data_IF_065831844850
#
_entry.id   IF_065831844850
#
_cell.length_a   1.000
_cell.length_b   1.000
_cell.length_c   1.000
_cell.angle_alpha   90.00
_cell.angle_beta   90.00
_cell.angle_gamma   90.00
#
_symmetry.space_group_name_H-M   'P 1'
#
loop_
_entity.id
_entity.type
_entity.pdbx_description
1 polymer ?
#
# COMPACT_ATOMS: atom_id res chain seq x y z
N UNK A 1 20.44 19.98 -49.00
CA UNK A 1 21.37 19.83 -48.61
C UNK A 1 20.69 20.40 -46.94
N UNK A 2 20.51 19.41 -45.92
CA UNK A 2 19.40 19.96 -44.81
C UNK A 2 19.60 20.23 -44.00
N UNK A 3 19.07 21.26 -43.44
CA UNK A 3 19.25 22.06 -41.68
C UNK A 3 19.48 20.77 -40.65
N UNK A 4 20.13 20.91 -39.73
CA UNK A 4 19.99 20.25 -38.37
C UNK A 4 19.26 20.34 -37.25
N UNK A 5 18.13 20.14 -37.24
CA UNK A 5 16.92 19.58 -36.53
C UNK A 5 17.44 19.64 -35.23
N UNK A 6 17.61 20.29 -33.87
CA UNK A 6 18.11 19.60 -32.82
C UNK A 6 17.27 18.86 -32.17
N UNK A 7 17.79 18.24 -31.20
CA UNK A 7 17.41 16.77 -30.21
C UNK A 7 17.38 17.56 -28.99
N UNK A 8 16.42 18.26 -28.68
CA UNK A 8 16.00 18.80 -27.26
C UNK A 8 15.67 17.54 -26.47
N UNK A 9 16.75 17.41 -25.32
CA UNK A 9 16.46 16.37 -24.41
C UNK A 9 15.20 17.29 -23.74
N UNK A 10 14.27 16.63 -23.79
CA UNK A 10 12.84 16.61 -23.09
C UNK A 10 13.05 16.23 -21.48
N UNK A 11 13.28 17.24 -20.85
CA UNK A 11 12.92 17.31 -19.39
C UNK A 11 12.29 17.02 -19.24
N UNK A 12 11.37 15.97 -18.72
CA UNK A 12 9.85 15.51 -18.52
C UNK A 12 9.72 15.97 -17.07
N UNK A 13 9.33 17.06 -17.37
CA UNK A 13 8.61 17.88 -15.84
C UNK A 13 7.27 18.09 -16.02
N UNK A 14 6.15 16.99 -15.73
CA UNK A 14 4.77 17.36 -15.57
C UNK A 14 4.59 16.17 -14.73
N UNK A 15 4.18 15.98 -13.34
CA UNK A 15 3.47 17.41 -12.53
C UNK A 15 3.84 16.86 -10.92
N UNK A 16 4.01 18.36 -10.44
CA UNK A 16 3.50 18.29 -8.78
C UNK A 16 2.22 18.50 -8.85
N UNK A 17 2.05 16.78 -8.61
CA UNK A 17 0.44 16.60 -7.93
C UNK A 17 0.38 17.28 -6.45
N UNK A 18 -0.42 17.86 -6.20
CA UNK A 18 -0.06 18.32 -4.74
C UNK A 18 -0.22 16.95 -4.06
N UNK A 19 0.84 16.99 -2.67
CA UNK A 19 0.99 16.33 -1.93
C UNK A 19 -0.20 15.81 -1.01
N UNK A 20 -0.76 14.66 -1.77
CA UNK A 20 -1.86 14.04 -1.15
C UNK A 20 -1.92 14.29 0.11
N UNK A 21 -3.01 15.06 1.37
CA UNK A 21 -2.88 15.36 2.63
C UNK A 21 -2.85 13.67 3.34
N UNK A 22 -1.80 13.30 3.37
CA UNK A 22 -1.89 11.81 4.13
C UNK A 22 -1.88 11.78 5.51
N UNK A 23 -2.55 11.19 6.29
CA UNK A 23 -2.79 10.79 7.47
C UNK A 23 -2.64 9.57 8.14
N UNK A 24 -2.37 9.42 9.36
CA UNK A 24 -1.24 8.26 9.98
C UNK A 24 -2.42 7.91 11.63
N UNK A 25 -2.52 6.57 11.82
CA UNK A 25 -2.60 6.13 13.56
C UNK A 25 -1.82 5.21 13.38
N UNK A 26 -1.29 4.96 14.71
CA UNK A 26 -0.43 4.44 15.36
C UNK A 26 -1.04 3.71 16.22
N UNK A 27 -1.37 1.62 15.81
CA UNK A 27 -2.32 1.04 16.58
C UNK A 27 -1.10 0.15 17.61
N UNK A 28 -1.15 0.06 18.66
CA UNK A 28 -0.44 -1.16 19.55
C UNK A 28 -1.32 -1.90 19.62
N UNK A 29 -0.33 -3.26 19.31
CA UNK A 29 -1.10 -4.62 18.91
C UNK A 29 -0.32 -5.78 19.94
N UNK A 30 -0.97 -6.75 20.11
CA UNK A 30 -0.25 -8.15 20.07
C UNK A 30 1.05 -8.28 19.58
N UNK A 31 1.00 -7.98 18.25
CA UNK A 31 2.18 -7.93 17.22
C UNK A 31 3.15 -7.13 16.97
N UNK A 32 2.90 -5.94 17.86
CA UNK A 32 4.13 -4.93 18.31
C UNK A 32 3.10 -3.44 17.89
N UNK A 33 3.92 -2.13 17.46
CA UNK A 33 3.31 -0.69 17.13
C UNK A 33 2.96 -0.81 15.43
N UNK A 34 1.81 -0.95 14.72
CA UNK A 34 1.66 -0.84 13.32
C UNK A 34 1.38 0.73 13.19
N UNK A 35 1.83 1.09 12.02
CA UNK A 35 1.20 2.58 11.53
C UNK A 35 0.24 2.05 10.24
N UNK A 36 -1.21 2.61 10.24
CA UNK A 36 -1.98 2.74 9.17
C UNK A 36 -2.04 4.29 8.29
N UNK A 37 -1.49 4.33 7.44
CA UNK A 37 -2.05 5.90 6.70
C UNK A 37 -2.62 5.55 5.74
N UNK A 38 -3.29 6.91 5.64
CA UNK A 38 -4.73 6.98 4.92
C UNK A 38 -4.50 7.97 4.12
N UNK A 39 -5.28 8.25 3.30
CA UNK A 39 -5.57 9.12 2.17
C UNK A 39 -7.21 9.50 2.32
N UNK A 40 -7.24 10.83 1.48
CA UNK A 40 -8.94 10.96 1.37
C UNK A 40 -9.74 9.88 0.77
N UNK A 41 -8.83 8.84 0.13
CA UNK A 41 -9.77 7.86 -0.51
C UNK A 41 -9.73 6.51 -0.09
N UNK A 42 -9.29 6.47 1.05
CA UNK A 42 -9.12 5.39 1.93
C UNK A 42 -7.75 4.42 3.07
N UNK A 43 -7.52 3.58 3.06
CA UNK A 43 -6.45 3.04 3.30
C UNK A 43 -4.91 3.21 2.61
N UNK A 44 -4.08 3.28 2.84
CA UNK A 44 -3.09 3.33 1.40
C UNK A 44 -2.04 2.93 1.70
N UNK A 45 -1.37 2.40 3.01
CA UNK A 45 -0.38 1.88 3.70
C UNK A 45 -0.73 1.22 5.18
N UNK A 46 0.34 0.29 5.13
CA UNK A 46 -0.18 -0.73 6.46
C UNK A 46 1.65 -1.07 6.61
N UNK A 47 2.23 -0.29 7.72
CA UNK A 47 3.43 -0.87 8.06
C UNK A 47 3.78 -2.29 8.54
N UNK A 48 4.86 -2.84 8.80
CA UNK A 48 5.49 -3.86 9.44
C UNK A 48 5.08 -3.47 11.15
N UNK A 49 5.14 -4.45 12.02
CA UNK A 49 5.03 -4.19 13.16
C UNK A 49 6.55 -3.65 13.83
N UNK A 50 6.51 -2.84 14.75
CA UNK A 50 8.11 -2.14 15.00
C UNK A 50 7.68 -2.27 16.66
N UNK A 51 8.62 -2.38 17.34
CA UNK A 51 8.81 -2.55 19.08
C UNK A 51 8.79 -1.33 19.74
N UNK A 52 8.51 -0.10 19.24
CA UNK A 52 8.06 0.84 19.67
C UNK A 52 7.49 1.55 18.68
N UNK A 53 6.62 2.75 19.44
CA UNK A 53 5.51 3.55 19.03
C UNK A 53 6.34 4.85 17.76
N UNK A 54 7.47 5.25 18.90
CA UNK A 54 8.68 5.79 18.06
C UNK A 54 9.19 5.31 16.67
N UNK A 55 9.29 4.24 16.50
CA UNK A 55 9.92 3.76 15.52
C UNK A 55 8.65 3.09 14.57
N UNK A 56 7.35 3.25 14.40
CA UNK A 56 6.38 2.99 13.95
C UNK A 56 5.90 4.32 13.20
N UNK A 57 6.15 5.31 14.42
CA UNK A 57 5.67 6.62 13.93
C UNK A 57 6.99 7.19 12.95
N UNK A 58 7.94 7.11 13.02
CA UNK A 58 9.24 7.10 12.10
C UNK A 58 8.73 6.39 10.58
N UNK A 59 8.43 5.53 10.64
CA UNK A 59 8.10 4.97 9.08
C UNK A 59 6.86 5.57 8.49
N UNK A 60 5.74 5.85 9.30
CA UNK A 60 4.78 6.17 8.85
C UNK A 60 4.55 8.18 8.29
N UNK A 61 5.90 8.73 8.87
CA UNK A 61 6.38 9.80 8.69
C UNK A 61 7.13 9.87 7.57
N UNK A 62 8.21 8.49 6.96
CA UNK A 62 8.94 8.50 6.18
C UNK A 62 8.09 7.82 4.90
N UNK A 63 6.75 7.35 4.77
CA UNK A 63 5.48 7.62 3.96
C UNK A 63 4.99 8.62 3.60
N UNK A 64 5.21 9.61 3.91
CA UNK A 64 4.69 10.93 3.89
C UNK A 64 3.28 11.64 4.91
N UNK A 65 3.08 10.27 5.91
CA UNK A 65 2.07 10.60 6.51
C UNK A 65 2.36 11.80 7.75
N UNK A 66 1.94 13.37 7.75
CA UNK A 66 3.04 14.25 9.08
C UNK A 66 1.56 14.43 9.83
N UNK A 67 0.22 13.86 9.89
CA UNK A 67 -0.92 14.40 10.31
C UNK A 67 -1.64 13.23 11.03
N UNK A 68 -1.88 13.61 12.14
CA UNK A 68 -2.77 12.06 12.78
C UNK A 68 -4.35 12.10 12.14
N UNK A 69 -4.47 10.68 12.24
CA UNK A 69 -5.93 10.57 11.53
C UNK A 69 -6.86 10.46 12.58
N UNK A 70 -7.86 11.18 12.39
CA UNK A 70 -9.05 11.09 13.28
C UNK A 70 -10.56 10.95 12.67
N UNK A 71 -10.84 10.00 11.59
CA UNK A 71 -12.03 9.67 10.88
C UNK A 71 -12.37 8.51 11.40
N UNK A 72 -13.87 8.17 11.03
CA UNK A 72 -14.53 6.81 11.34
C UNK A 72 -13.68 5.74 11.09
N UNK A 73 -12.88 6.12 9.54
CA UNK A 73 -12.25 4.83 8.93
C UNK A 73 -11.13 4.52 9.59
N UNK A 74 -10.16 5.46 10.32
CA UNK A 74 -9.17 5.17 11.05
C UNK A 74 -9.23 4.71 12.25
N UNK A 75 -9.99 4.85 12.92
CA UNK A 75 -10.92 4.31 14.08
C UNK A 75 -11.41 2.58 13.96
N UNK A 76 -11.74 2.64 12.80
CA UNK A 76 -12.57 1.10 12.77
C UNK A 76 -11.46 0.27 11.78
N UNK A 77 -10.54 0.77 11.42
CA UNK A 77 -9.10 0.18 10.73
C UNK A 77 -7.76 0.02 12.39
N UNK A 78 -8.45 0.67 13.26
CA UNK A 78 -7.18 0.47 14.37
C UNK A 78 -8.33 -0.65 15.05
N UNK A 79 -9.29 -0.57 15.38
CA UNK A 79 -10.19 -2.03 15.84
C UNK A 79 -10.00 -3.51 15.27
N UNK A 80 -9.75 -3.36 13.98
CA UNK A 80 -10.44 -4.83 13.51
C UNK A 80 -8.93 -5.06 13.48
N UNK A 81 -7.30 -4.70 12.84
CA UNK A 81 -6.14 -4.86 13.21
C UNK A 81 -5.62 -5.13 14.64
N UNK A 82 -6.69 -4.44 15.89
CA UNK A 82 -6.15 -5.07 17.31
C UNK A 82 -6.65 -6.84 17.57
N UNK A 83 -7.92 -6.79 16.41
CA UNK A 83 -8.98 -8.10 17.02
C UNK A 83 -8.16 -8.97 15.68
N UNK A 84 -7.54 -8.25 14.56
CA UNK A 84 -6.81 -9.38 14.03
C UNK A 84 -5.44 -10.11 14.72
N UNK A 85 -4.62 -9.28 15.46
CA UNK A 85 -3.41 -9.74 15.69
C UNK A 85 -4.05 -10.27 17.08
N UNK A 86 -5.08 -10.73 18.01
CA UNK A 86 -5.20 -10.94 19.07
C UNK A 86 -5.88 -12.65 18.10
N UNK A 87 -6.25 -12.74 17.16
CA UNK A 87 -6.46 -14.02 16.32
C UNK A 87 -8.58 -13.88 16.41
N UNK A 88 -8.93 -13.16 16.73
CA UNK A 88 -10.17 -12.65 16.03
C UNK A 88 -10.66 -13.12 14.92
N UNK A 89 -12.11 -13.87 14.76
CA UNK A 89 -12.51 -13.04 13.68
C UNK A 89 -12.54 -12.31 13.12
N UNK A 90 -12.36 -11.27 11.42
CA UNK A 90 -12.61 -9.88 11.71
C UNK A 90 -12.42 -10.33 10.37
N UNK A 91 -13.06 -9.51 9.22
CA UNK A 91 -12.80 -9.15 7.82
C UNK A 91 -12.21 -7.80 7.44
N UNK A 92 -11.63 -7.90 6.53
CA UNK A 92 -11.56 -6.12 6.11
C UNK A 92 -11.99 -5.87 4.66
N UNK A 93 -12.78 -6.43 3.95
CA UNK A 93 -13.17 -6.58 2.62
C UNK A 93 -13.84 -5.44 1.99
N UNK A 94 -14.92 -4.71 3.18
CA UNK A 94 -15.23 -3.43 3.01
C UNK A 94 -14.63 -2.43 3.26
N UNK A 95 -13.40 -2.85 3.98
CA UNK A 95 -12.58 -1.46 3.88
C UNK A 95 -12.24 -0.76 2.63
N UNK A 96 -12.22 0.82 2.54
CA UNK A 96 -12.36 1.51 1.22
C UNK A 96 -10.14 1.53 1.50
N UNK A 97 -9.90 0.83 0.29
CA UNK A 97 -8.42 0.65 -0.28
C UNK A 97 -8.04 1.95 -1.35
N UNK A 98 -7.05 2.23 -0.87
CA UNK A 98 -6.35 3.46 -2.02
C UNK A 98 -5.34 3.04 -2.68
N UNK A 99 -5.56 2.61 -3.97
CA UNK A 99 -4.77 1.73 -5.32
C UNK A 99 -3.83 3.16 -5.63
N UNK A 100 -4.38 4.29 -5.81
CA UNK A 100 -3.30 5.32 -5.95
C UNK A 100 -2.26 5.23 -6.20
N UNK A 101 -1.49 5.59 -6.97
CA UNK A 101 0.38 6.00 -6.79
C UNK A 101 0.98 4.59 -6.90
N UNK A 102 0.50 3.42 -6.80
CA UNK A 102 0.74 2.35 -7.33
C UNK A 102 1.19 2.40 -8.84
N UNK A 103 2.23 1.25 -9.35
CA UNK A 103 2.42 1.20 -11.20
C UNK A 103 1.20 0.19 -11.56
N UNK A 104 0.85 0.38 -12.56
CA UNK A 104 -0.08 0.05 -13.41
C UNK A 104 -0.30 -1.87 -12.95
N UNK A 105 1.04 -2.31 -12.83
CA UNK A 105 1.20 -3.84 -12.99
C UNK A 105 1.29 -4.61 -11.25
N UNK A 106 1.73 -3.66 -10.51
CA UNK A 106 2.04 -3.81 -9.02
C UNK A 106 0.48 -3.79 -8.95
N UNK A 107 -0.23 -2.72 -8.92
CA UNK A 107 -1.89 -2.55 -8.41
C UNK A 107 -2.52 -3.70 -9.23
N UNK A 108 -2.94 -4.11 -10.23
CA UNK A 108 -3.51 -4.82 -10.88
C UNK A 108 -2.93 -7.20 -10.15
N UNK A 109 -1.51 -6.43 -9.75
CA UNK A 109 -1.18 -7.72 -8.63
C UNK A 109 -1.56 -7.75 -7.27
N UNK A 110 -2.10 -6.41 -6.60
CA UNK A 110 -2.40 -6.23 -5.27
C UNK A 110 -4.02 -6.56 -5.43
N UNK A 111 -4.56 -5.82 -6.21
CA UNK A 111 -6.11 -5.97 -6.65
C UNK A 111 -6.06 -7.81 -6.79
N UNK A 112 -5.75 -8.60 -7.38
CA UNK A 112 -5.84 -9.92 -7.47
C UNK A 112 -5.34 -10.71 -6.50
N UNK A 113 -4.56 -10.25 -5.28
CA UNK A 113 -4.24 -10.89 -4.37
C UNK A 113 -5.37 -10.73 -3.07
N UNK A 114 -6.25 -9.60 -3.09
CA UNK A 114 -7.07 -8.75 -2.28
C UNK A 114 -8.07 -9.86 -2.11
N UNK A 115 -8.54 -10.79 -3.43
CA UNK A 115 -9.74 -11.01 -3.64
C UNK A 115 -9.51 -12.85 -3.51
N UNK A 116 -8.39 -13.33 -2.80
CA UNK A 116 -8.22 -14.07 -2.48
C UNK A 116 -8.83 -14.77 -1.08
N UNK A 117 -9.71 -16.15 -1.14
CA UNK A 117 -10.12 -15.72 0.50
C UNK A 117 -9.21 -16.25 2.02
N UNK A 118 -9.55 -15.74 3.03
CA UNK A 118 -8.34 -16.21 3.64
C UNK A 118 -7.97 -17.80 4.04
N UNK A 119 -6.56 -17.68 4.45
CA UNK A 119 -6.26 -19.22 4.45
C UNK A 119 -5.89 -19.39 3.54
N UNK A 120 -5.94 -19.26 2.21
CA UNK A 120 -5.61 -19.26 1.07
C UNK A 120 -4.00 -18.93 0.38
N UNK A 121 -3.06 -20.11 0.32
CA UNK A 121 -1.65 -20.17 -0.67
C UNK A 121 -2.04 -20.50 -1.85
N UNK A 122 -1.28 -19.26 -2.47
CA UNK A 122 -1.09 -19.67 -3.59
C UNK A 122 0.78 -18.84 -4.10
N UNK A 123 1.01 -19.43 -5.09
CA UNK A 123 2.31 -19.48 -5.82
C UNK A 123 2.34 -17.74 -6.54
N UNK A 124 3.50 -17.11 -6.71
CA UNK A 124 3.60 -16.20 -7.47
C UNK A 124 3.77 -16.46 -8.96
N UNK A 125 3.66 -17.84 -9.74
CA UNK A 125 3.40 -18.17 -10.73
C UNK A 125 1.79 -18.25 -10.84
N UNK A 126 1.10 -18.66 -9.93
CA UNK A 126 -0.24 -18.63 -10.16
C UNK A 126 -0.78 -17.33 -10.34
N UNK A 127 -0.46 -16.31 -9.19
CA UNK A 127 -0.88 -14.75 -9.06
C UNK A 127 -0.32 -14.11 -10.52
N UNK A 128 0.46 -14.82 -11.47
CA UNK A 128 1.05 -14.16 -12.40
C UNK A 128 -0.11 -14.90 -13.60
N UNK A 129 -0.47 -15.91 -13.47
CA UNK A 129 -1.36 -16.50 -14.35
C UNK A 129 -2.30 -15.91 -14.26
N UNK A 130 -2.66 -15.69 -12.66
CA UNK A 130 -4.35 -15.20 -12.33
C UNK A 130 -4.42 -13.36 -13.01
N UNK A 131 -3.12 -12.54 -13.08
CA UNK A 131 -3.14 -11.14 -13.89
C UNK A 131 -2.59 -10.79 -15.18
N UNK A 132 -2.89 -12.35 -16.28
CA UNK A 132 -2.84 -12.61 -17.17
C UNK A 132 -1.55 -12.09 -18.19
N UNK A 133 -0.31 -12.54 -17.00
CA UNK A 133 0.85 -12.40 -17.23
C UNK A 133 1.80 -13.77 -16.75
N UNK A 134 1.59 -14.88 -17.36
CA UNK A 134 2.10 -16.01 -16.55
C UNK A 134 3.53 -16.19 -16.59
N UNK A 135 4.07 -15.73 -17.28
CA UNK A 135 5.87 -15.19 -17.34
C UNK A 135 6.51 -14.39 -16.26
N UNK A 136 5.75 -13.80 -15.60
CA UNK A 136 6.27 -12.32 -14.92
C UNK A 136 6.29 -12.95 -13.10
N UNK A 137 6.17 -13.94 -12.61
CA UNK A 137 6.37 -15.03 -11.14
C UNK A 137 7.41 -13.40 -10.73
N UNK A 138 8.93 -13.59 -11.39
CA UNK A 138 9.97 -12.35 -10.57
C UNK A 138 8.84 -11.41 -10.43
N UNK A 139 8.44 -10.55 -11.42
CA UNK A 139 8.05 -9.60 -11.30
C UNK A 139 6.77 -9.12 -10.36
N UNK A 140 5.94 -10.12 -9.73
CA UNK A 140 4.68 -10.32 -8.85
C UNK A 140 5.56 -10.52 -7.57
N UNK A 141 6.81 -11.41 -7.22
CA UNK A 141 7.88 -11.28 -6.15
C UNK A 141 8.08 -9.71 -6.01
N UNK A 142 8.40 -9.03 -6.99
CA UNK A 142 9.19 -7.38 -6.53
C UNK A 142 7.75 -6.55 -5.86
N UNK A 143 6.38 -6.80 -6.77
CA UNK A 143 5.19 -6.67 -6.29
C UNK A 143 4.83 -6.79 -4.89
N UNK A 144 4.94 -7.90 -4.50
CA UNK A 144 4.93 -8.24 -3.30
C UNK A 144 5.82 -7.76 -2.06
N UNK A 145 7.19 -7.88 -2.43
CA UNK A 145 8.16 -7.11 -1.51
C UNK A 145 7.92 -5.49 -1.26
N UNK A 146 7.41 -5.08 -2.09
CA UNK A 146 6.86 -3.11 -2.49
C UNK A 146 5.60 -3.14 -2.20
N UNK A 147 4.58 -3.64 -1.46
CA UNK A 147 3.71 -3.99 -0.60
C UNK A 147 3.47 -2.86 0.27
N UNK A 148 2.47 -2.13 -0.05
CA UNK A 148 2.84 -0.71 0.76
C UNK A 148 1.30 -1.67 2.13
#
# INVERSE_FOLDING_TARGET
MAPHVGVKMERNTRRHTAQEALSYTLVDTALGWIGLVFSPRGLRAVTLPRASRHEAEAEVKALGAHRPASTPLAEEAARRLQDYARGLPVSFDDLPLDWNGLPPFQRAVLQALARLPRGRVITYGELARLVGRPRAARAVGRAMATNP
#
